data_IF_099865679417
#
_entry.id   IF_099865679417
#
_cell.length_a   1.000
_cell.length_b   1.000
_cell.length_c   1.000
_cell.angle_alpha   90.00
_cell.angle_beta   90.00
_cell.angle_gamma   90.00
#
_symmetry.space_group_name_H-M   'P 1'
#
loop_
_entity.id
_entity.type
_entity.pdbx_description
1 polymer ?
#
# COMPACT_ATOMS: atom_id res chain seq x y z
N UNK A 1 19.48 -9.75 15.02
CA UNK A 1 19.24 -10.55 13.47
C UNK A 1 17.30 -11.14 13.01
N UNK A 2 16.97 -11.15 12.58
CA UNK A 2 15.82 -11.00 12.16
C UNK A 2 15.55 -12.32 12.29
N UNK A 3 13.98 -12.24 12.73
CA UNK A 3 13.30 -13.88 13.13
C UNK A 3 12.65 -14.02 11.71
N UNK A 4 12.81 -13.02 10.81
CA UNK A 4 11.46 -13.06 9.35
C UNK A 4 12.50 -14.17 8.51
N UNK A 5 11.71 -15.14 7.88
CA UNK A 5 12.25 -15.38 6.88
C UNK A 5 12.66 -14.47 5.21
N UNK A 6 13.86 -15.32 5.06
CA UNK A 6 14.51 -14.33 3.61
C UNK A 6 13.59 -13.56 2.65
N UNK A 7 12.17 -14.05 2.37
CA UNK A 7 11.31 -14.21 1.35
C UNK A 7 10.08 -13.81 2.18
N UNK A 8 9.83 -12.28 2.60
CA UNK A 8 8.49 -11.80 3.20
C UNK A 8 8.09 -11.06 2.81
N UNK A 9 6.58 -11.10 2.81
CA UNK A 9 6.03 -9.45 2.64
C UNK A 9 5.25 -9.15 3.93
N UNK A 10 5.53 -7.83 4.16
CA UNK A 10 5.11 -7.36 5.21
C UNK A 10 3.14 -7.50 4.96
N UNK A 11 2.80 -6.93 3.81
CA UNK A 11 1.44 -6.88 3.66
C UNK A 11 0.46 -8.29 4.14
N UNK A 12 0.83 -9.55 3.46
CA UNK A 12 0.82 -10.88 3.67
C UNK A 12 0.96 -11.07 5.63
N UNK A 13 1.74 -10.46 6.13
CA UNK A 13 1.96 -10.72 7.52
C UNK A 13 1.28 -9.97 8.62
N UNK A 14 0.96 -8.64 8.10
CA UNK A 14 0.68 -7.23 9.13
C UNK A 14 -0.72 -7.56 8.13
N UNK A 15 -1.47 -7.63 7.45
CA UNK A 15 -2.92 -7.34 6.79
C UNK A 15 -3.33 -9.05 6.35
N UNK A 16 -3.33 -9.70 5.62
CA UNK A 16 -3.30 -10.89 5.63
C UNK A 16 -4.16 -11.37 6.38
N UNK A 17 -3.08 -11.85 7.36
CA UNK A 17 -3.14 -12.40 8.65
C UNK A 17 -4.35 -12.06 9.32
N UNK A 18 -5.07 -10.97 9.38
CA UNK A 18 -6.31 -10.80 10.48
C UNK A 18 -7.39 -11.31 9.47
N UNK A 19 -7.44 -11.46 8.37
CA UNK A 19 -8.38 -12.30 8.17
C UNK A 19 -8.38 -13.92 8.55
N UNK A 20 -7.11 -14.54 7.88
CA UNK A 20 -6.72 -15.91 8.33
C UNK A 20 -6.98 -16.18 9.81
N UNK A 21 -6.90 -15.57 10.57
CA UNK A 21 -7.45 -15.58 11.96
C UNK A 21 -8.66 -14.89 12.19
N UNK A 22 -9.41 -14.64 11.38
CA UNK A 22 -10.48 -14.65 12.10
C UNK A 22 -11.17 -13.02 12.24
N UNK A 23 -10.38 -12.34 11.49
CA UNK A 23 -10.64 -10.72 11.78
C UNK A 23 -11.59 -9.90 10.87
N UNK A 24 -11.53 -10.73 9.83
CA UNK A 24 -11.96 -10.39 8.54
C UNK A 24 -13.39 -8.44 8.43
N UNK A 25 -14.71 -9.17 9.95
CA UNK A 25 -15.34 -8.12 9.60
C UNK A 25 -14.87 -6.85 10.43
N UNK A 26 -13.75 -7.12 11.08
CA UNK A 26 -13.23 -6.05 12.37
C UNK A 26 -12.39 -4.73 10.99
N UNK A 27 -13.30 -3.34 11.90
CA UNK A 27 -12.23 -2.29 10.81
C UNK A 27 -11.17 -2.11 11.20
N UNK A 28 -10.52 -1.93 10.27
CA UNK A 28 -8.53 -1.40 9.97
C UNK A 28 -8.68 -0.05 9.70
N UNK A 29 -9.70 0.74 8.95
CA UNK A 29 -9.07 2.23 9.14
C UNK A 29 -10.54 2.99 9.20
N UNK A 30 -11.21 3.64 9.31
CA UNK A 30 -12.14 4.96 9.24
C UNK A 30 -11.79 5.96 9.02
N UNK A 31 -12.40 6.60 8.18
CA UNK A 31 -12.32 7.79 7.75
C UNK A 31 -14.16 8.84 7.40
N UNK A 32 -13.89 9.80 7.11
CA UNK A 32 -15.41 10.34 7.01
C UNK A 32 -16.51 9.87 6.60
N UNK A 33 -15.88 9.29 5.30
CA UNK A 33 -16.81 8.86 4.36
C UNK A 33 -17.78 6.87 4.10
N UNK A 34 -16.12 6.49 4.87
CA UNK A 34 -16.37 5.35 5.32
C UNK A 34 -15.47 4.45 5.92
N UNK A 35 -16.28 3.35 6.62
CA UNK A 35 -15.23 2.12 7.46
C UNK A 35 -14.62 0.82 6.25
N UNK A 36 -13.36 1.10 6.38
CA UNK A 36 -12.59 -0.26 5.99
C UNK A 36 -12.32 -1.34 6.80
N UNK A 37 -12.86 -2.40 6.63
CA UNK A 37 -12.74 -3.49 6.92
C UNK A 37 -11.23 -4.50 6.89
N UNK A 38 -10.80 -5.33 7.88
CA UNK A 38 -9.47 -6.26 7.46
C UNK A 38 -9.99 -6.56 6.13
N UNK A 39 -11.42 -7.53 5.95
CA UNK A 39 -11.66 -8.09 4.47
C UNK A 39 -11.53 -7.06 3.21
N UNK A 40 -11.93 -6.30 3.69
CA UNK A 40 -12.69 -5.24 1.99
C UNK A 40 -10.86 -4.50 1.80
N UNK A 41 -9.89 -4.44 3.01
CA UNK A 41 -8.50 -3.89 3.08
C UNK A 41 -8.11 -5.10 1.96
N UNK A 42 -8.25 -6.47 2.61
CA UNK A 42 -7.19 -7.76 1.51
C UNK A 42 -7.49 -7.66 0.26
N UNK A 43 -9.23 -7.69 -0.04
CA UNK A 43 -9.93 -7.62 -1.07
C UNK A 43 -9.43 -6.08 -2.27
N UNK A 44 -9.55 -5.04 -1.62
CA UNK A 44 -9.13 -3.78 -2.50
C UNK A 44 -7.31 -3.92 -2.59
N UNK A 45 -6.43 -4.08 -1.54
CA UNK A 45 -5.01 -4.44 -1.94
C UNK A 45 -4.96 -5.28 -2.79
N UNK A 46 -5.42 -6.55 -3.24
CA UNK A 46 -5.05 -7.48 -3.73
C UNK A 46 -5.57 -7.06 -5.37
N UNK A 47 -6.66 -6.37 -5.31
CA UNK A 47 -7.19 -5.30 -6.79
C UNK A 47 -6.04 -4.43 -7.22
N UNK A 48 -5.27 -3.95 -6.01
CA UNK A 48 -4.66 -2.60 -6.36
C UNK A 48 -3.29 -3.22 -7.22
N UNK A 49 -2.85 -4.81 -6.51
CA UNK A 49 -1.66 -4.87 -6.69
C UNK A 49 -1.75 -5.56 -8.06
N UNK A 50 -3.17 -6.18 -8.53
CA UNK A 50 -3.37 -6.82 -9.78
C UNK A 50 -2.59 -5.55 -11.39
N UNK A 51 -4.01 -4.41 -10.53
CA UNK A 51 -3.84 -3.15 -11.40
C UNK A 51 -1.94 -2.70 -11.53
N UNK A 52 -1.34 -2.47 -10.82
CA UNK A 52 -0.15 -2.21 -10.69
C UNK A 52 0.45 -3.09 -11.44
N UNK A 53 0.48 -4.57 -11.34
CA UNK A 53 1.18 -5.82 -12.76
C UNK A 53 0.43 -5.41 -14.02
N UNK A 54 -0.88 -4.79 -14.11
CA UNK A 54 -1.18 -4.58 -15.12
C UNK A 54 -0.74 -3.58 -16.02
N UNK A 55 -0.23 -2.66 -15.15
CA UNK A 55 0.67 -1.13 -15.83
C UNK A 55 2.23 -1.38 -15.98
N UNK A 56 2.49 -2.68 -15.58
CA UNK A 56 3.50 -2.72 -16.05
C UNK A 56 4.76 -2.28 -14.86
N UNK A 57 4.29 -2.52 -13.50
CA UNK A 57 5.09 -2.21 -12.31
C UNK A 57 5.66 -3.61 -11.71
N UNK A 58 7.15 -3.63 -11.73
CA UNK A 58 7.95 -4.25 -11.55
C UNK A 58 8.22 -4.71 -9.88
N UNK A 59 8.94 -5.83 -9.68
CA UNK A 59 9.27 -5.71 -8.09
C UNK A 59 10.47 -5.10 -8.03
N UNK A 60 10.20 -4.08 -7.10
CA UNK A 60 11.31 -3.13 -6.82
C UNK A 60 11.01 -1.96 -7.23
N UNK A 61 10.20 -1.75 -8.28
CA UNK A 61 9.94 -0.37 -8.79
C UNK A 61 9.54 0.51 -7.80
N UNK A 62 9.24 1.69 -7.77
CA UNK A 62 8.65 2.60 -6.85
C UNK A 62 8.26 3.88 -7.13
N UNK A 63 6.85 3.77 -6.71
CA UNK A 63 5.48 4.18 -6.89
C UNK A 63 5.06 5.24 -5.96
N UNK A 64 5.18 6.73 -6.48
CA UNK A 64 4.85 8.00 -5.46
C UNK A 64 3.61 7.62 -5.21
N UNK A 65 3.09 7.71 -3.87
CA UNK A 65 1.85 7.99 -3.47
C UNK A 65 1.60 9.06 -2.96
N UNK A 66 0.96 9.84 -4.04
CA UNK A 66 -0.01 11.69 -3.38
C UNK A 66 -1.12 11.66 -3.26
N UNK A 67 -2.01 10.80 -1.96
CA UNK A 67 -3.28 10.72 -1.61
C UNK A 67 -3.78 11.63 -0.32
N UNK A 68 -4.81 11.46 -0.03
CA UNK A 68 -5.34 12.56 0.79
C UNK A 68 -5.51 11.10 2.16
N UNK A 69 -5.37 11.68 3.53
CA UNK A 69 -5.66 10.56 4.49
C UNK A 69 -7.17 10.24 4.10
N UNK A 70 -7.29 9.25 3.66
CA UNK A 70 -8.98 8.34 3.34
C UNK A 70 -8.64 6.56 3.22
N UNK A 71 -9.37 6.21 3.23
CA UNK A 71 -9.22 4.55 3.50
C UNK A 71 -8.99 4.33 1.79
N UNK A 72 -8.45 4.80 0.73
CA UNK A 72 -7.72 4.39 0.00
C UNK A 72 -6.44 4.31 -0.32
N UNK A 73 -5.77 5.05 1.05
CA UNK A 73 -4.84 5.40 0.85
C UNK A 73 -3.67 4.11 1.58
N UNK A 74 -4.35 3.46 2.69
CA UNK A 74 -3.92 2.09 2.99
C UNK A 74 -3.78 0.76 1.68
N UNK A 75 -5.39 0.84 1.37
CA UNK A 75 -5.15 0.41 0.30
C UNK A 75 -4.41 0.29 -0.84
N UNK A 76 -4.06 1.16 -1.33
CA UNK A 76 -2.84 1.57 -2.34
C UNK A 76 -1.60 0.91 -1.86
N UNK A 77 -1.17 1.56 -0.31
CA UNK A 77 0.04 1.61 0.05
C UNK A 77 0.21 -0.39 0.36
N UNK A 78 -0.53 -1.12 0.74
CA UNK A 78 -0.44 -2.01 0.82
C UNK A 78 -0.40 -3.01 -0.65
N UNK A 79 -1.23 -2.66 -1.16
CA UNK A 79 -1.02 -3.30 -2.32
C UNK A 79 0.14 -3.14 -3.51
N UNK A 80 1.23 -1.83 -3.31
CA UNK A 80 2.30 -1.65 -3.90
C UNK A 80 3.01 -2.78 -2.99
N UNK A 81 2.74 -3.16 -1.86
CA UNK A 81 3.72 -3.89 -1.28
C UNK A 81 3.50 -5.29 -1.35
N UNK A 82 2.09 -5.64 -1.61
CA UNK A 82 1.91 -7.26 -2.56
C UNK A 82 2.24 -7.17 -3.09
N UNK A 83 2.35 -6.14 -4.41
CA UNK A 83 3.25 -6.53 -5.69
C UNK A 83 4.66 -6.50 -5.98
N UNK A 84 5.00 -6.27 -4.58
CA UNK A 84 6.89 -6.29 -4.64
C UNK A 84 7.32 -4.68 -4.61
N UNK A 85 6.04 -3.85 -5.16
CA UNK A 85 6.64 -2.15 -5.34
C UNK A 85 6.99 -1.53 -3.85
N UNK A 86 7.94 -0.71 -4.50
CA UNK A 86 8.09 0.25 -3.01
C UNK A 86 7.54 1.23 -3.19
N UNK A 87 6.04 1.39 -2.09
CA UNK A 87 5.65 2.79 -2.03
C UNK A 87 5.95 4.20 -1.68
N UNK A 88 5.81 5.21 -2.07
CA UNK A 88 6.78 6.40 -1.27
C UNK A 88 5.48 7.23 -1.02
N UNK A 89 5.64 7.76 0.23
CA UNK A 89 4.38 8.14 0.54
C UNK A 89 4.99 9.82 0.62
N UNK A 90 3.43 10.53 0.10
CA UNK A 90 4.31 11.74 -0.01
C UNK A 90 3.28 13.17 0.82
N UNK A 91 3.38 14.07 1.14
CA UNK A 91 2.56 15.11 1.22
C UNK A 91 1.76 15.59 0.33
N UNK A 92 0.73 15.38 0.42
CA UNK A 92 -0.11 16.67 -0.81
C UNK A 92 0.19 18.11 -0.87
N UNK A 93 0.54 18.46 0.05
CA UNK A 93 0.68 20.11 0.19
C UNK A 93 2.42 20.67 -0.17
N UNK A 94 3.37 19.41 -1.15
CA UNK A 94 4.34 19.95 -1.20
C UNK A 94 4.49 20.76 -2.84
N UNK A 95 5.96 21.63 -2.72
CA UNK A 95 5.58 22.13 -4.03
C UNK A 95 6.11 21.76 -5.26
N UNK A 96 6.09 21.77 -6.12
CA UNK A 96 6.59 21.37 -8.14
C UNK A 96 8.00 21.08 -7.63
N UNK A 97 8.79 21.82 -7.00
CA UNK A 97 10.07 21.79 -7.13
C UNK A 97 10.28 20.87 -6.24
N UNK A 98 9.94 20.26 -5.53
CA UNK A 98 10.06 19.61 -3.64
C UNK A 98 9.35 17.90 -4.41
N UNK A 99 8.22 18.06 -5.40
CA UNK A 99 7.93 16.69 -6.13
C UNK A 99 8.71 16.34 -7.06
N UNK A 100 9.19 16.96 -7.90
CA UNK A 100 10.31 16.77 -8.86
C UNK A 100 11.33 16.41 -8.08
N UNK A 101 12.08 16.86 -7.15
CA UNK A 101 13.19 16.03 -6.26
C UNK A 101 13.20 14.67 -6.06
N UNK A 102 11.79 14.79 -5.19
CA UNK A 102 11.66 13.33 -4.73
C UNK A 102 11.43 11.99 -5.75
N UNK A 103 10.65 12.49 -6.61
CA UNK A 103 10.54 11.67 -7.85
C UNK A 103 11.77 10.97 -8.57
N UNK A 104 12.30 12.30 -9.38
CA UNK A 104 14.27 11.90 -9.63
C UNK A 104 15.38 11.28 -8.25
N UNK A 105 14.98 11.81 -7.10
CA UNK A 105 15.71 10.59 -6.58
C UNK A 105 14.87 9.29 -6.56
N UNK A 106 13.98 9.03 -5.96
CA UNK A 106 13.93 8.04 -5.60
C UNK A 106 13.32 7.24 -6.91
N UNK A 107 13.37 7.68 -8.10
CA UNK A 107 13.20 6.93 -9.59
C UNK A 107 11.98 6.51 -9.82
N UNK A 108 10.68 7.37 -8.85
CA UNK A 108 9.18 6.46 -8.63
C UNK A 108 9.18 6.67 -10.51
#
# INVERSE_FOLDING_TARGET
>A
MSDYPRQYNAAADMVDRHVSEGRAAKAAFIDPTRTLTYGELVAESNQAANLMGALGLRREDRAACILLDTCDYPVIFWGAIKAGVVPIALNTLLTTEQYRYILEDSRA
#
